data_IF_175049888554
#
_entry.id   IF_175049888554
#
_cell.length_a   1.000
_cell.length_b   1.000
_cell.length_c   1.000
_cell.angle_alpha   90.00
_cell.angle_beta   90.00
_cell.angle_gamma   90.00
#
_symmetry.space_group_name_H-M   'P 1'
#
loop_
_entity.id
_entity.type
_entity.pdbx_description
1 polymer ?
#
# COMPACT_ATOMS: atom_id res chain seq x y z
N UNK A 1 -82.39 -6.86 3.55
CA UNK A 1 -82.53 -5.84 3.87
C UNK A 1 -80.94 -5.19 4.53
N UNK A 2 -80.58 -4.44 3.43
CA UNK A 2 -79.03 -4.19 3.48
C UNK A 2 -79.10 -2.35 3.27
N UNK A 3 -78.54 -2.10 4.56
CA UNK A 3 -78.65 -0.26 4.79
C UNK A 3 -77.04 0.21 4.12
N UNK A 4 -76.65 0.68 3.43
CA UNK A 4 -75.31 0.78 2.86
C UNK A 4 -75.57 2.56 3.19
N UNK A 5 -74.91 2.90 3.81
CA UNK A 5 -74.13 4.53 3.85
C UNK A 5 -73.19 4.65 3.28
N UNK A 6 -72.68 5.79 2.47
CA UNK A 6 -72.06 6.41 1.40
C UNK A 6 -70.86 7.18 2.61
N UNK A 7 -69.74 6.92 2.27
CA UNK A 7 -68.69 8.16 2.52
C UNK A 7 -67.98 8.22 1.64
N UNK A 8 -67.82 10.11 1.21
CA UNK A 8 -68.00 10.70 0.26
C UNK A 8 -66.39 11.28 0.01
N UNK A 9 -66.10 10.79 -1.35
CA UNK A 9 -65.13 11.78 -2.22
C UNK A 9 -64.02 13.08 -1.71
N UNK A 10 -63.25 13.51 -1.73
CA UNK A 10 -62.58 14.24 -2.37
C UNK A 10 -61.20 13.81 -3.01
N UNK A 11 -61.35 13.98 -4.53
CA UNK A 11 -60.09 13.82 -5.59
C UNK A 11 -59.07 14.80 -4.59
N UNK A 12 -58.19 14.83 -5.37
CA UNK A 12 -57.16 15.66 -5.44
C UNK A 12 -55.82 15.50 -6.27
N UNK A 13 -55.93 15.67 -7.29
CA UNK A 13 -55.30 16.21 -8.23
C UNK A 13 -53.89 15.80 -8.91
N UNK A 14 -53.28 14.68 -9.68
CA UNK A 14 -52.73 15.00 -10.65
C UNK A 14 -50.90 15.74 -10.21
N UNK A 15 -50.24 15.30 -10.35
CA UNK A 15 -48.99 15.61 -10.77
C UNK A 15 -48.16 14.61 -11.68
N UNK A 16 -48.42 14.69 -13.14
CA UNK A 16 -47.94 13.99 -14.39
C UNK A 16 -46.66 14.79 -14.18
N UNK A 17 -45.85 13.59 -14.56
CA UNK A 17 -44.73 14.18 -15.97
C UNK A 17 -43.72 15.25 -15.44
N UNK A 18 -42.40 14.31 -15.26
CA UNK A 18 -41.01 15.00 -16.04
C UNK A 18 -40.90 16.08 -16.39
N UNK A 19 -40.10 16.93 -15.76
CA UNK A 19 -39.11 17.70 -16.98
C UNK A 19 -37.73 18.53 -16.28
N UNK A 20 -36.84 17.66 -15.91
CA UNK A 20 -35.57 18.64 -16.17
C UNK A 20 -35.41 18.80 -17.34
N UNK A 21 -34.69 20.10 -17.66
CA UNK A 21 -33.05 20.57 -17.10
C UNK A 21 -32.94 21.57 -16.71
N UNK A 22 -31.43 21.87 -16.13
CA UNK A 22 -30.01 22.98 -16.63
C UNK A 22 -29.57 23.19 -15.79
N UNK A 23 -28.46 23.16 -15.59
CA UNK A 23 -27.12 23.88 -15.55
C UNK A 23 -27.22 24.70 -13.95
N UNK A 24 -26.07 23.81 -13.30
CA UNK A 24 -24.82 24.38 -12.57
C UNK A 24 -24.13 23.46 -12.57
N UNK A 25 -22.81 23.26 -13.58
CA UNK A 25 -21.74 23.79 -13.55
C UNK A 25 -20.82 23.63 -11.87
N UNK A 26 -19.86 23.31 -11.90
CA UNK A 26 -18.57 22.76 -13.12
C UNK A 26 -17.79 22.02 -11.84
N UNK A 27 -16.99 20.60 -12.11
CA UNK A 27 -15.62 20.11 -11.78
C UNK A 27 -15.05 19.59 -12.93
N UNK A 28 -14.65 20.25 -13.69
CA UNK A 28 -13.64 19.47 -14.73
C UNK A 28 -12.62 18.88 -13.55
N UNK A 29 -12.66 17.77 -13.79
CA UNK A 29 -11.83 16.95 -13.23
C UNK A 29 -11.28 15.74 -14.51
N UNK A 30 -10.61 16.54 -14.97
CA UNK A 30 -9.79 15.69 -16.57
C UNK A 30 -9.08 13.88 -15.58
N UNK A 31 -9.80 13.02 -16.02
CA UNK A 31 -9.70 11.71 -15.94
C UNK A 31 -8.90 11.69 -16.68
N UNK A 32 -7.74 12.05 -16.81
CA UNK A 32 -6.32 11.76 -17.86
C UNK A 32 -6.42 9.96 -17.25
N UNK A 33 -6.86 9.22 -18.12
CA UNK A 33 -6.43 8.15 -18.51
C UNK A 33 -5.36 7.49 -18.67
N UNK A 34 -3.74 7.89 -17.09
CA UNK A 34 -2.94 7.55 -17.27
C UNK A 34 -3.34 6.17 -16.74
N UNK A 35 -3.21 5.47 -18.20
CA UNK A 35 -3.26 3.76 -18.09
C UNK A 35 -1.99 3.98 -17.42
N UNK A 36 -1.56 3.54 -16.12
CA UNK A 36 -0.08 3.22 -15.20
C UNK A 36 0.33 2.18 -16.02
N UNK A 37 1.01 2.40 -17.29
CA UNK A 37 2.29 1.83 -17.77
C UNK A 37 2.76 0.90 -16.61
N UNK A 38 2.16 -0.28 -16.34
CA UNK A 38 3.47 -1.09 -15.80
C UNK A 38 4.66 -0.93 -15.80
N UNK A 39 5.58 -0.14 -15.25
CA UNK A 39 7.21 -0.40 -15.99
C UNK A 39 7.13 -1.57 -15.72
N UNK A 40 7.77 -2.31 -16.85
CA UNK A 40 8.00 -3.48 -17.19
C UNK A 40 9.45 -3.53 -17.09
N UNK A 41 9.93 -3.54 -15.16
CA UNK A 41 11.29 -3.16 -14.93
C UNK A 41 11.91 -5.15 -15.51
N UNK A 42 12.73 -4.87 -16.55
CA UNK A 42 13.35 -5.99 -17.40
C UNK A 42 14.64 -6.50 -15.92
N UNK A 43 13.89 -7.87 -15.48
CA UNK A 43 15.09 -8.32 -14.08
C UNK A 43 15.92 -9.43 -14.75
N UNK A 44 15.71 -9.55 -15.81
CA UNK A 44 16.95 -10.04 -16.49
C UNK A 44 17.99 -9.39 -16.93
N UNK A 45 18.11 -7.80 -16.59
CA UNK A 45 19.43 -6.91 -16.56
C UNK A 45 20.17 -7.30 -15.52
N UNK A 46 21.42 -7.86 -16.31
CA UNK A 46 22.90 -7.91 -15.16
C UNK A 46 22.52 -7.31 -13.73
N UNK A 47 22.84 -6.34 -13.83
CA UNK A 47 22.16 -4.97 -12.85
C UNK A 47 21.29 -5.54 -11.92
N UNK A 48 19.72 -6.00 -12.19
CA UNK A 48 18.59 -6.25 -11.09
C UNK A 48 19.36 -7.50 -10.33
N UNK A 49 20.12 -8.51 -11.32
CA UNK A 49 20.60 -9.77 -10.67
C UNK A 49 21.73 -9.29 -9.39
N UNK A 50 22.69 -8.83 -10.05
CA UNK A 50 23.75 -8.15 -8.86
C UNK A 50 23.16 -7.58 -7.87
N UNK A 51 21.89 -6.44 -8.08
CA UNK A 51 21.02 -5.87 -6.76
C UNK A 51 20.73 -7.18 -6.11
N UNK A 52 19.93 -7.92 -6.70
CA UNK A 52 18.88 -8.99 -5.73
C UNK A 52 19.92 -10.05 -5.36
N UNK A 53 21.02 -10.73 -5.95
CA UNK A 53 22.10 -10.95 -5.07
C UNK A 53 22.90 -10.81 -3.90
N UNK A 54 23.05 -9.37 -3.90
CA UNK A 54 23.20 -8.73 -2.86
C UNK A 54 22.39 -8.38 -1.87
N UNK A 55 21.43 -8.50 -2.27
CA UNK A 55 20.07 -8.34 -1.04
C UNK A 55 19.30 -9.69 -0.55
N UNK A 56 19.63 -11.07 -1.59
CA UNK A 56 19.48 -12.25 -0.93
C UNK A 56 19.92 -12.88 0.00
N UNK A 57 21.52 -12.00 0.08
CA UNK A 57 22.70 -12.63 0.86
C UNK A 57 22.53 -12.14 2.47
N UNK A 58 22.27 -10.53 2.19
CA UNK A 58 22.66 -9.60 3.24
C UNK A 58 21.27 -9.62 3.69
N UNK A 59 20.43 -8.78 3.14
CA UNK A 59 19.54 -7.98 3.33
C UNK A 59 17.92 -8.53 3.86
N UNK A 60 17.60 -9.32 3.01
CA UNK A 60 16.61 -10.77 3.01
C UNK A 60 16.30 -10.91 4.70
N UNK A 61 17.50 -12.09 5.33
CA UNK A 61 17.22 -12.16 6.21
C UNK A 61 16.89 -11.11 7.28
N UNK A 62 17.48 -9.99 7.10
CA UNK A 62 17.09 -8.62 8.37
C UNK A 62 15.42 -8.66 8.16
N UNK A 63 14.95 -8.30 6.74
CA UNK A 63 13.70 -7.71 6.63
C UNK A 63 12.83 -8.37 6.55
N UNK A 64 12.72 -9.70 6.52
CA UNK A 64 12.13 -11.24 6.92
C UNK A 64 11.82 -11.12 8.19
N UNK A 65 12.82 -10.81 9.34
CA UNK A 65 12.23 -10.89 10.36
C UNK A 65 11.64 -9.47 11.31
N UNK A 66 12.10 -8.34 10.51
CA UNK A 66 11.79 -6.82 11.22
C UNK A 66 10.05 -6.22 10.24
N UNK A 67 10.16 -6.86 8.68
CA UNK A 67 9.08 -5.80 7.97
C UNK A 67 8.65 -7.02 7.11
N UNK A 68 8.93 -7.93 6.83
CA UNK A 68 7.39 -9.18 6.67
C UNK A 68 6.06 -9.51 7.05
N UNK A 69 5.99 -8.86 8.17
CA UNK A 69 4.79 -9.04 9.05
C UNK A 69 3.67 -8.45 8.50
N UNK A 70 4.45 -6.80 8.09
CA UNK A 70 2.97 -6.04 7.59
C UNK A 70 3.90 -5.93 6.09
N UNK A 71 4.91 -6.25 5.41
CA UNK A 71 5.23 -5.55 4.04
C UNK A 71 5.21 -7.05 3.39
N UNK A 72 4.82 -8.28 3.29
CA UNK A 72 4.71 -9.73 2.75
C UNK A 72 3.59 -10.35 2.48
N UNK A 73 3.42 -11.22 1.97
CA UNK A 73 2.39 -12.08 2.29
C UNK A 73 2.63 -12.99 3.36
N UNK A 74 4.05 -12.89 4.04
CA UNK A 74 4.78 -13.90 4.91
C UNK A 74 4.41 -13.14 6.34
N UNK A 75 3.07 -12.80 6.81
CA UNK A 75 2.73 -12.89 8.11
C UNK A 75 2.56 -13.67 9.21
N UNK A 76 3.59 -13.34 10.37
CA UNK A 76 3.12 -14.07 11.73
C UNK A 76 2.37 -13.34 12.51
N UNK A 77 0.90 -14.14 12.10
CA UNK A 77 -0.40 -13.26 13.22
C UNK A 77 -0.08 -13.75 14.84
N UNK A 78 -0.39 -12.96 15.58
CA UNK A 78 -0.06 -12.83 17.15
C UNK A 78 -1.43 -13.55 17.36
N UNK A 79 -0.99 -14.40 18.77
CA UNK A 79 -2.68 -15.11 19.29
C UNK A 79 -4.08 -14.19 19.15
N UNK A 80 -3.67 -13.01 19.58
CA UNK A 80 -4.84 -12.28 19.78
C UNK A 80 -5.49 -11.82 18.14
N UNK A 81 -4.81 -11.89 17.15
CA UNK A 81 -5.58 -11.76 15.82
C UNK A 81 -7.02 -12.62 15.61
N UNK A 82 -7.45 -13.33 16.02
CA UNK A 82 -8.26 -14.28 15.90
C UNK A 82 -9.37 -13.33 16.92
N UNK A 83 -9.37 -12.53 17.53
CA UNK A 83 -10.47 -11.16 18.04
C UNK A 83 -10.94 -10.92 17.37
N UNK A 84 -11.99 -10.65 17.80
CA UNK A 84 -12.79 -9.23 16.82
C UNK A 84 -12.58 -8.25 17.11
N UNK A 85 -12.29 -7.00 16.24
CA UNK A 85 -11.52 -5.94 16.75
C UNK A 85 -10.39 -5.81 16.89
N UNK A 86 -9.54 -6.57 16.68
CA UNK A 86 -7.86 -6.60 16.47
C UNK A 86 -7.94 -7.32 15.11
N UNK A 87 -8.22 -8.45 15.13
CA UNK A 87 -8.32 -9.16 13.29
C UNK A 87 -8.61 -7.51 12.11
N UNK A 88 -9.81 -6.90 12.68
CA UNK A 88 -9.77 -5.92 11.25
C UNK A 88 -8.73 -4.91 11.50
N UNK A 89 -8.29 -4.35 12.60
CA UNK A 89 -7.07 -3.46 12.75
C UNK A 89 -6.09 -3.79 12.51
N UNK A 90 -5.39 -5.28 12.55
CA UNK A 90 -4.25 -5.99 11.86
C UNK A 90 -4.37 -6.19 10.16
N UNK A 91 -5.74 -6.41 10.27
CA UNK A 91 -5.77 -6.41 8.44
C UNK A 91 -5.80 -5.09 7.80
N UNK A 92 -6.42 -4.40 8.53
CA UNK A 92 -5.90 -2.58 7.82
C UNK A 92 -4.74 -2.72 7.45
N UNK A 93 -3.74 -2.17 9.12
CA UNK A 93 -2.20 -1.96 8.99
C UNK A 93 -1.61 -2.84 7.76
N UNK A 94 -2.17 -4.05 7.88
CA UNK A 94 -1.15 -4.64 6.53
C UNK A 94 -1.41 -4.46 5.33
N UNK A 95 -2.67 -4.45 5.28
CA UNK A 95 -3.01 -3.22 4.25
C UNK A 95 -2.66 -1.84 3.65
N UNK A 96 -2.36 -1.09 4.89
CA UNK A 96 -1.83 -0.40 4.72
C UNK A 96 -0.54 -0.11 4.61
N UNK A 97 0.18 -0.59 5.11
CA UNK A 97 1.96 -1.44 5.10
C UNK A 97 2.03 -1.69 3.63
N UNK A 98 1.35 -2.71 2.65
CA UNK A 98 1.78 -3.20 1.69
C UNK A 98 1.19 -2.00 0.63
N UNK A 99 0.62 -1.10 0.68
CA UNK A 99 -0.02 -0.04 -0.28
C UNK A 99 1.41 0.95 -0.26
N UNK A 100 2.53 1.17 0.70
CA UNK A 100 4.03 2.08 1.12
C UNK A 100 4.66 0.82 0.49
N UNK A 101 4.79 0.02 0.54
CA UNK A 101 6.25 -0.59 -0.13
C UNK A 101 5.35 -2.40 0.05
N UNK A 102 5.19 -3.48 -0.99
CA UNK A 102 5.16 -4.54 -1.02
C UNK A 102 6.27 -5.42 -1.51
N UNK A 103 6.96 -6.30 -0.44
CA UNK A 103 7.82 -6.74 -0.41
C UNK A 103 7.41 -8.67 -0.65
N UNK A 104 6.23 -8.86 -0.69
CA UNK A 104 6.01 -10.16 -1.02
C UNK A 104 6.13 -10.91 -2.53
N UNK A 105 6.82 -10.32 -3.41
CA UNK A 105 7.97 -10.69 -4.35
C UNK A 105 9.35 -10.71 -4.28
N UNK A 106 9.75 -10.06 -3.28
CA UNK A 106 11.35 -10.06 -2.76
C UNK A 106 11.95 -8.56 -3.96
N UNK A 107 12.82 -8.65 -3.86
CA UNK A 107 13.83 -7.27 -4.96
C UNK A 107 13.13 -7.61 -6.81
N UNK A 108 12.60 -6.62 -7.67
CA UNK A 108 12.19 -5.30 -7.35
C UNK A 108 10.88 -5.49 -6.14
N UNK A 109 10.76 -4.58 -5.33
CA UNK A 109 10.12 -4.42 -4.27
C UNK A 109 8.93 -3.46 -5.11
N UNK A 110 7.61 -3.56 -4.90
CA UNK A 110 6.53 -2.84 -4.97
C UNK A 110 5.87 -1.67 -4.58
N UNK A 111 5.81 -0.50 -5.21
CA UNK A 111 5.25 0.52 -4.36
C UNK A 111 5.06 1.76 -5.29
N UNK A 112 7.02 2.47 -5.80
CA UNK A 112 6.69 3.74 -6.53
C UNK A 112 7.01 4.08 -8.09
N UNK A 113 6.22 2.82 -8.68
CA UNK A 113 6.63 2.10 -9.84
C UNK A 113 7.80 2.14 -10.39
N UNK A 114 8.87 2.40 -9.81
CA UNK A 114 10.25 2.05 -10.13
C UNK A 114 11.26 1.76 -8.93
N UNK A 115 11.39 0.99 -9.37
CA UNK A 115 13.14 0.25 -7.67
C UNK A 115 13.88 0.96 -7.40
N UNK A 116 14.28 1.94 -8.35
CA UNK A 116 14.94 2.86 -7.68
C UNK A 116 14.18 4.12 -6.86
N UNK A 117 13.13 4.44 -6.80
CA UNK A 117 12.36 5.29 -5.82
C UNK A 117 12.09 4.47 -4.64
N UNK A 118 11.72 2.83 -4.80
CA UNK A 118 11.61 1.85 -3.61
C UNK A 118 12.64 2.10 -2.85
N UNK A 119 13.99 1.63 -3.54
CA UNK A 119 14.99 2.06 -2.65
C UNK A 119 15.25 3.08 -2.03
N UNK A 120 15.04 4.33 -2.87
CA UNK A 120 15.22 5.76 -1.62
C UNK A 120 14.08 5.80 -0.27
N UNK A 121 13.19 5.37 -0.72
CA UNK A 121 11.55 5.41 0.33
C UNK A 121 12.14 4.54 1.33
N UNK A 122 12.54 3.53 1.02
CA UNK A 122 13.19 2.64 2.35
C UNK A 122 14.54 2.80 3.09
N UNK A 123 15.63 3.50 2.07
CA UNK A 123 16.06 4.17 2.87
C UNK A 123 16.18 5.90 3.80
N UNK A 124 15.04 6.11 3.29
CA UNK A 124 14.80 7.40 3.87
C UNK A 124 13.97 6.84 5.36
N UNK A 125 13.07 6.17 5.43
CA UNK A 125 11.97 6.08 6.31
C UNK A 125 13.21 5.17 7.57
N UNK A 126 14.22 4.49 7.22
CA UNK A 126 15.24 3.76 7.75
C UNK A 126 16.41 4.83 8.23
N UNK A 127 16.76 5.81 7.79
CA UNK A 127 17.46 6.79 8.34
C UNK A 127 16.68 7.88 9.23
N UNK A 128 15.80 8.14 9.04
CA UNK A 128 14.10 8.69 9.78
C UNK A 128 13.78 8.25 11.55
N UNK A 129 13.99 6.77 11.34
CA UNK A 129 13.57 5.79 12.26
C UNK A 129 12.27 5.95 12.54
N UNK A 130 11.30 6.06 11.22
CA UNK A 130 10.14 6.33 11.48
C UNK A 130 9.35 4.77 11.58
N UNK A 131 10.17 3.23 11.21
CA UNK A 131 9.72 2.37 10.88
C UNK A 131 10.65 1.36 12.37
N UNK A 132 9.87 0.62 12.64
CA UNK A 132 8.08 0.10 13.08
C UNK A 132 7.16 1.18 13.68
N UNK A 133 6.19 1.57 13.21
CA UNK A 133 5.45 2.52 14.14
C UNK A 133 5.87 2.28 15.73
N UNK A 134 5.49 3.09 16.45
CA UNK A 134 5.79 3.23 17.94
C UNK A 134 4.35 2.54 18.69
N UNK A 135 3.10 2.02 18.30
CA UNK A 135 2.26 1.35 18.97
C UNK A 135 1.92 0.03 18.60
N UNK A 136 3.54 -0.39 16.95
CA UNK A 136 3.34 -2.20 16.62
C UNK A 136 5.26 -2.40 17.71
N UNK A 137 5.74 -1.55 17.82
CA UNK A 137 6.55 -1.56 18.76
C UNK A 137 6.43 -2.24 20.30
N UNK A 138 5.52 -1.69 21.05
CA UNK A 138 4.73 -1.72 22.32
C UNK A 138 4.41 -3.41 22.32
N UNK A 139 4.31 -3.85 21.60
CA UNK A 139 3.99 -5.30 21.37
C UNK A 139 4.52 -5.78 21.22
N UNK A 140 5.58 -5.28 20.06
CA UNK A 140 6.87 -6.48 19.38
C UNK A 140 8.37 -5.57 19.66
N UNK A 141 8.75 -5.36 20.88
CA UNK A 141 9.95 -4.74 20.75
C UNK A 141 11.17 -5.49 20.36
N UNK A 142 11.11 -6.42 19.91
CA UNK A 142 12.08 -7.12 19.01
C UNK A 142 12.28 -6.74 17.82
N UNK A 143 10.89 -6.13 17.11
CA UNK A 143 10.63 -5.36 16.02
C UNK A 143 11.82 -4.43 15.28
N UNK A 144 12.69 -3.56 16.47
CA UNK A 144 13.07 -2.78 15.97
C UNK A 144 14.45 -2.86 15.54
N UNK A 145 15.15 -2.38 14.24
CA UNK A 145 16.35 -2.16 14.01
C UNK A 145 17.63 -1.83 14.85
N UNK A 146 18.48 -3.17 14.95
CA UNK A 146 19.96 -2.32 15.91
C UNK A 146 20.59 -1.86 14.81
N UNK A 147 21.37 -1.39 15.64
CA UNK A 147 22.43 -0.09 14.63
C UNK A 147 23.01 -0.75 13.29
N UNK A 148 23.74 -1.90 13.69
CA UNK A 148 24.03 -2.67 12.43
C UNK A 148 23.05 -3.37 11.48
N UNK A 149 21.82 -3.45 11.76
CA UNK A 149 20.98 -3.79 10.93
C UNK A 149 20.34 -2.64 9.99
N UNK A 150 20.19 -1.69 10.32
CA UNK A 150 20.42 -0.66 10.07
C UNK A 150 21.39 0.37 8.68
N UNK A 151 22.41 0.18 9.34
CA UNK A 151 23.32 0.25 8.19
C UNK A 151 24.19 -0.46 7.32
N UNK A 152 23.17 -2.01 7.26
CA UNK A 152 23.44 -2.61 6.52
C UNK A 152 22.43 -2.59 5.43
N UNK A 153 21.23 -1.69 5.92
CA UNK A 153 19.86 -1.73 4.62
C UNK A 153 20.18 -0.32 4.01
N UNK A 154 20.62 0.36 5.10
CA UNK A 154 21.03 2.33 4.29
C UNK A 154 22.19 1.98 3.15
N UNK A 155 23.60 1.52 3.93
CA UNK A 155 24.69 1.12 2.80
C UNK A 155 24.14 0.20 1.77
N UNK A 156 23.57 -0.88 1.32
CA UNK A 156 23.54 -1.60 0.43
C UNK A 156 21.75 -0.94 -0.65
N UNK A 157 20.96 -0.22 -0.03
CA UNK A 157 20.13 1.07 -1.22
C UNK A 157 20.91 1.68 -1.20
N UNK A 158 22.16 2.23 -0.94
CA UNK A 158 22.93 3.44 -1.37
C UNK A 158 23.50 2.88 -2.74
N UNK A 159 24.48 1.45 -2.59
CA UNK A 159 24.93 1.14 -3.89
C UNK A 159 24.24 0.67 -5.09
N UNK A 160 22.86 0.02 -4.82
CA UNK A 160 21.62 -0.09 -5.32
C UNK A 160 21.28 0.86 -5.99
N UNK A 161 20.75 2.23 -5.49
CA UNK A 161 20.64 3.37 -6.04
C UNK A 161 21.65 3.96 -6.86
N UNK A 162 22.94 3.34 -6.31
CA UNK A 162 23.89 4.36 -7.38
C UNK A 162 24.57 3.70 -8.72
N UNK A 163 24.16 1.66 -8.46
CA UNK A 163 23.97 1.46 -9.91
C UNK A 163 22.59 1.82 -10.77
N UNK A 164 21.53 1.96 -10.17
CA UNK A 164 20.22 2.10 -11.17
C UNK A 164 20.18 3.56 -11.74
N UNK A 165 21.22 4.39 -10.53
CA UNK A 165 20.93 5.72 -11.61
C UNK A 165 22.43 5.84 -13.03
N UNK A 166 23.39 5.17 -12.60
CA UNK A 166 24.17 5.11 -13.93
C UNK A 166 23.88 4.48 -15.21
N UNK A 167 22.62 3.13 -15.02
CA UNK A 167 21.96 3.16 -16.23
C UNK A 167 20.86 4.12 -16.87
N UNK A 168 20.47 4.85 -15.99
CA UNK A 168 19.05 5.99 -16.25
C UNK A 168 19.99 6.98 -17.09
N UNK A 169 20.75 7.16 -16.88
CA UNK A 169 21.72 8.10 -17.60
C UNK A 169 23.02 7.72 -18.92
N UNK A 170 22.31 6.00 -19.68
CA UNK A 170 23.00 5.76 -20.59
C UNK A 170 22.17 5.28 -21.23
#
# INVERSE_FOLDING_TARGET
>A
MQTIKPLTFKLSVVSIIFLLPVMLLAHEGDNSDVVKKEMTVDKNLPIYELINSSYLANIKPILEKKCFDCHSDSTKFPWYYKIPGFKQMIDYDIKKAKRHIDMSKDFPFISHNTPLKDLNSLREIIIENDMPPLRYVIAHWDARLTKSEREAIIKWSEESISKLREIRYQ
#
